data_IF_518221525731
#
_entry.id   IF_518221525731
#
_cell.length_a   1.000
_cell.length_b   1.000
_cell.length_c   1.000
_cell.angle_alpha   90.00
_cell.angle_beta   90.00
_cell.angle_gamma   90.00
#
_symmetry.space_group_name_H-M   'P 1'
#
loop_
_entity.id
_entity.type
_entity.pdbx_description
1 polymer ?
#
# COMPACT_ATOMS: atom_id res chain seq x y z
N UNK A 1 1.20 4.13 23.78
CA UNK A 1 0.83 3.92 22.79
C UNK A 1 1.62 4.70 22.11
N UNK A 2 2.64 4.19 20.97
CA UNK A 2 3.89 5.19 19.82
C UNK A 2 3.08 6.01 19.07
N UNK A 3 2.84 7.41 19.54
CA UNK A 3 2.34 8.25 18.46
C UNK A 3 3.62 8.84 17.68
N UNK A 4 3.73 8.96 16.93
CA UNK A 4 4.88 8.69 16.11
C UNK A 4 5.26 10.35 16.24
N UNK A 5 6.77 10.84 16.59
CA UNK A 5 6.83 12.13 16.64
C UNK A 5 6.61 12.57 15.34
N UNK A 6 6.42 13.89 15.18
CA UNK A 6 5.67 14.52 13.88
C UNK A 6 7.25 14.92 12.74
N UNK A 7 7.99 15.11 13.35
CA UNK A 7 9.38 15.96 12.35
C UNK A 7 10.64 15.66 12.27
N UNK A 8 11.19 14.03 13.26
CA UNK A 8 12.24 13.58 13.31
C UNK A 8 11.96 11.86 12.86
N UNK A 9 12.99 11.51 12.38
CA UNK A 9 13.28 10.62 12.03
C UNK A 9 13.89 9.49 12.96
N UNK A 10 13.36 8.46 13.33
CA UNK A 10 13.32 6.97 14.17
C UNK A 10 14.43 6.68 13.36
N UNK A 11 16.08 6.30 14.05
CA UNK A 11 16.88 5.33 13.74
C UNK A 11 17.10 4.52 14.90
N UNK A 12 16.60 3.14 14.39
CA UNK A 12 17.11 1.88 15.32
C UNK A 12 18.63 1.35 15.20
N UNK A 13 19.28 1.26 16.12
CA UNK A 13 20.87 0.77 15.84
C UNK A 13 20.73 -1.30 15.70
N UNK A 14 19.77 -1.89 15.46
CA UNK A 14 19.16 -3.07 15.58
C UNK A 14 20.67 -3.71 15.01
N UNK A 15 20.40 -5.27 15.86
CA UNK A 15 21.78 -6.04 15.78
C UNK A 15 21.29 -7.11 14.26
N UNK A 16 19.96 -7.50 14.01
CA UNK A 16 19.30 -8.32 12.92
C UNK A 16 18.41 -7.74 11.61
N UNK A 17 18.32 -8.18 10.60
CA UNK A 17 17.59 -7.85 10.05
C UNK A 17 15.84 -7.59 10.12
N UNK A 18 15.78 -6.72 9.56
CA UNK A 18 14.00 -5.93 10.13
C UNK A 18 13.14 -7.25 9.14
N UNK A 19 14.04 -7.67 8.16
CA UNK A 19 13.19 -8.15 7.33
C UNK A 19 13.28 -10.11 7.29
N UNK A 20 13.97 -10.40 7.80
CA UNK A 20 14.48 -11.96 7.73
C UNK A 20 15.09 -12.42 8.96
N UNK A 21 15.27 -11.52 10.31
CA UNK A 21 15.95 -12.24 11.30
C UNK A 21 17.48 -12.45 11.51
N UNK A 22 18.27 -11.97 10.28
CA UNK A 22 19.42 -12.82 9.91
C UNK A 22 20.30 -11.75 10.77
N UNK A 23 21.39 -12.29 11.50
CA UNK A 23 22.15 -11.11 12.20
C UNK A 23 23.10 -10.38 11.30
N UNK A 24 23.40 -9.56 11.86
CA UNK A 24 23.78 -8.31 10.50
C UNK A 24 25.37 -8.06 11.29
N UNK A 25 25.99 -7.74 10.69
CA UNK A 25 27.75 -7.74 10.42
C UNK A 25 27.93 -6.26 10.08
N UNK A 26 29.16 -5.68 9.96
CA UNK A 26 29.37 -4.20 8.89
C UNK A 26 29.71 -4.91 7.52
N UNK A 27 29.63 -5.35 6.65
CA UNK A 27 29.90 -5.92 5.18
C UNK A 27 28.43 -6.16 5.29
N UNK A 28 27.88 -7.03 6.02
CA UNK A 28 26.30 -7.49 5.19
C UNK A 28 24.86 -6.80 5.59
N UNK A 29 24.93 -5.13 5.96
CA UNK A 29 24.30 -4.74 6.83
C UNK A 29 23.94 -3.66 5.68
N UNK A 30 22.92 -2.87 5.56
CA UNK A 30 22.86 -1.24 4.39
C UNK A 30 22.01 -0.84 5.57
N UNK A 31 22.19 0.79 5.52
CA UNK A 31 21.06 1.61 5.98
C UNK A 31 20.07 1.40 5.12
N UNK A 32 18.32 1.48 5.91
CA UNK A 32 17.50 1.02 5.13
C UNK A 32 16.02 2.22 5.82
N UNK A 33 15.87 2.22 5.15
CA UNK A 33 14.61 3.66 5.01
C UNK A 33 12.91 2.69 4.98
N UNK A 34 12.53 2.56 5.80
CA UNK A 34 10.78 1.60 5.50
C UNK A 34 10.30 2.24 4.47
N UNK A 35 10.41 3.75 4.71
CA UNK A 35 9.92 4.28 3.37
C UNK A 35 10.91 5.04 2.42
N UNK A 36 11.20 4.51 1.92
CA UNK A 36 12.26 5.23 0.74
C UNK A 36 11.88 6.48 0.22
N UNK A 37 13.14 7.74 -0.01
CA UNK A 37 13.35 8.26 0.22
C UNK A 37 12.64 9.04 -1.39
N UNK A 38 12.57 8.07 -2.37
CA UNK A 38 12.08 8.00 -3.59
C UNK A 38 10.38 7.30 -3.85
N UNK A 39 10.15 6.95 -2.49
CA UNK A 39 8.86 6.14 -2.75
C UNK A 39 7.86 7.46 -3.00
N UNK A 40 7.69 8.00 -2.27
CA UNK A 40 7.08 9.67 -2.05
C UNK A 40 7.39 10.48 -2.70
N UNK A 41 6.60 12.07 -3.59
CA UNK A 41 7.29 12.65 -3.83
C UNK A 41 8.57 13.60 -2.95
N UNK A 42 9.53 14.06 -4.17
CA UNK A 42 10.55 14.37 -3.86
C UNK A 42 10.27 15.76 -2.69
N UNK A 43 11.72 15.45 -1.48
CA UNK A 43 11.03 16.72 -0.72
C UNK A 43 10.15 16.71 0.71
N UNK A 44 9.28 15.40 0.27
CA UNK A 44 8.03 15.65 1.37
C UNK A 44 8.44 14.41 2.59
N UNK A 45 9.74 14.20 2.85
CA UNK A 45 10.10 13.40 3.48
C UNK A 45 10.80 14.35 4.21
N UNK A 46 11.74 15.42 3.59
CA UNK A 46 12.45 16.08 4.61
C UNK A 46 11.64 17.12 5.66
N UNK A 47 11.92 17.28 7.21
CA UNK A 47 11.62 17.46 7.90
C UNK A 47 10.08 17.02 8.48
N UNK A 48 9.69 15.35 7.81
CA UNK A 48 8.81 14.56 8.52
C UNK A 48 10.05 13.02 9.13
N UNK A 49 9.28 12.62 9.77
CA UNK A 49 9.68 11.44 10.43
C UNK A 49 9.66 10.44 9.39
N UNK A 50 10.73 9.38 8.86
CA UNK A 50 10.80 8.21 8.60
C UNK A 50 11.21 6.95 9.60
N UNK A 51 11.21 5.96 9.42
CA UNK A 51 11.54 4.39 9.80
C UNK A 51 12.82 4.35 9.36
N UNK A 52 13.97 4.48 10.06
CA UNK A 52 15.43 3.70 9.24
C UNK A 52 16.02 2.98 10.28
N UNK A 53 16.12 1.88 9.69
CA UNK A 53 16.89 0.57 10.02
C UNK A 53 17.58 0.31 9.35
N UNK A 54 18.33 -0.92 10.09
CA UNK A 54 19.64 -1.95 9.22
C UNK A 54 18.46 -2.82 8.48
N UNK A 55 18.90 -3.31 7.42
CA UNK A 55 18.29 -4.52 6.57
C UNK A 55 19.76 -5.61 6.14
N UNK A 56 19.70 -6.30 5.69
CA UNK A 56 20.65 -7.07 4.98
C UNK A 56 20.40 -6.66 3.45
N UNK A 57 21.37 -6.73 2.88
CA UNK A 57 21.63 -6.71 1.27
C UNK A 57 20.28 -6.74 0.78
N UNK A 58 20.50 -8.30 0.19
CA UNK A 58 19.39 -9.41 -0.14
C UNK A 58 17.67 -8.88 0.05
N UNK A 59 17.55 -8.36 1.49
CA UNK A 59 16.01 -7.74 1.70
C UNK A 59 15.62 -6.34 1.23
N UNK A 60 16.94 -5.76 1.59
CA UNK A 60 16.53 -4.20 0.89
C UNK A 60 16.57 -4.20 -0.70
N UNK A 61 17.70 -4.45 -1.78
CA UNK A 61 17.75 -4.91 -2.47
C UNK A 61 16.31 -5.28 -3.57
N UNK A 62 15.71 -6.11 -2.80
CA UNK A 62 14.60 -6.71 -3.07
C UNK A 62 13.55 -5.52 -3.09
N UNK A 63 13.01 -5.10 -1.73
CA UNK A 63 12.47 -4.01 -1.34
C UNK A 63 12.57 -2.80 -2.50
N UNK A 64 13.62 -2.55 -2.73
CA UNK A 64 13.77 -1.24 -3.55
C UNK A 64 13.21 -1.52 -4.57
N UNK A 65 13.64 -3.08 -5.22
CA UNK A 65 13.23 -3.38 -6.46
C UNK A 65 11.77 -2.96 -6.79
N UNK A 66 10.66 -3.36 -5.49
CA UNK A 66 9.27 -3.36 -5.35
C UNK A 66 8.97 -1.63 -5.28
N UNK A 67 9.63 -1.40 -4.40
CA UNK A 67 9.28 0.77 -4.54
C UNK A 67 9.70 1.57 -5.98
N UNK A 68 10.52 1.05 -6.33
CA UNK A 68 11.16 1.46 -8.33
C UNK A 68 9.51 1.73 -9.14
N UNK A 69 9.04 0.43 -8.97
CA UNK A 69 7.67 0.20 -10.29
C UNK A 69 6.46 0.96 -9.34
N UNK A 70 6.58 0.71 -8.18
CA UNK A 70 5.46 1.28 -7.22
C UNK A 70 5.07 1.87 -7.10
N UNK A 71 6.14 2.60 -6.63
CA UNK A 71 6.17 4.63 -6.67
C UNK A 71 5.95 4.86 -7.72
N UNK A 72 6.15 4.64 -9.33
CA UNK A 72 5.92 5.23 -10.62
C UNK A 72 4.79 5.22 -10.76
N UNK A 73 3.98 4.12 -10.51
CA UNK A 73 2.53 3.51 -10.77
C UNK A 73 1.82 4.47 -9.75
N UNK A 74 1.67 4.53 -8.93
CA UNK A 74 0.91 5.04 -7.74
C UNK A 74 1.09 6.40 -7.93
N UNK A 75 2.06 7.16 -8.42
CA UNK A 75 2.49 8.54 -8.65
C UNK A 75 1.40 8.92 -9.59
N UNK A 76 0.98 8.04 -10.86
CA UNK A 76 0.25 8.70 -12.42
C UNK A 76 -1.01 8.79 -11.48
N UNK A 77 -1.81 9.76 -12.37
CA UNK A 77 -3.15 10.34 -12.24
C UNK A 77 -3.80 9.16 -12.82
N UNK A 78 -5.36 8.94 -12.38
CA UNK A 78 -6.16 8.18 -13.11
C UNK A 78 -6.88 8.06 -14.46
N UNK A 79 -7.42 7.15 -15.17
CA UNK A 79 -7.58 7.43 -16.36
C UNK A 79 -8.51 8.34 -17.01
N UNK A 80 -9.01 9.71 -16.16
CA UNK A 80 -9.76 10.76 -16.66
C UNK A 80 -8.37 11.65 -16.49
N UNK A 81 -6.69 11.49 -15.98
CA UNK A 81 -5.59 12.54 -16.22
C UNK A 81 -5.56 13.08 -14.36
N UNK A 82 -6.82 12.63 -13.79
CA UNK A 82 -7.21 13.06 -12.33
C UNK A 82 -5.67 12.66 -11.34
N UNK A 83 -5.15 13.73 -10.62
CA UNK A 83 -4.24 13.48 -10.02
C UNK A 83 -5.43 13.29 -8.61
N UNK A 84 -5.06 12.63 -7.12
CA UNK A 84 -5.86 12.15 -6.18
C UNK A 84 -5.32 13.35 -4.63
N UNK A 85 -4.25 14.13 -5.56
CA UNK A 85 -3.51 15.92 -4.59
C UNK A 85 -3.47 16.59 -5.66
N UNK A 86 -3.53 18.29 -5.13
CA UNK A 86 -3.16 19.07 -6.10
C UNK A 86 -1.89 19.66 -6.31
N UNK A 87 -0.70 18.89 -5.31
CA UNK A 87 0.37 19.39 -5.34
C UNK A 87 1.31 19.08 -6.92
N UNK A 88 1.88 20.17 -7.70
CA UNK A 88 2.39 20.34 -8.86
C UNK A 88 3.73 19.25 -8.70
N UNK A 89 4.63 19.49 -7.46
CA UNK A 89 5.90 18.60 -7.12
C UNK A 89 5.69 17.53 -7.23
N UNK A 90 4.44 17.38 -6.73
CA UNK A 90 4.35 15.49 -6.85
C UNK A 90 3.59 15.15 -8.01
N UNK A 91 3.02 15.91 -9.50
CA UNK A 91 2.41 15.74 -10.52
C UNK A 91 4.15 15.81 -10.98
N UNK A 92 4.59 16.54 -11.15
CA UNK A 92 5.79 16.77 -12.23
C UNK A 92 6.63 15.62 -11.72
N UNK A 93 6.97 14.77 -10.04
CA UNK A 93 7.59 13.72 -10.17
C UNK A 93 7.36 12.50 -10.81
N UNK A 94 5.66 12.56 -10.42
CA UNK A 94 5.16 11.55 -11.38
C UNK A 94 5.34 10.97 -12.73
N UNK A 95 5.19 12.37 -13.49
CA UNK A 95 5.17 12.21 -15.04
C UNK A 95 6.97 12.01 -15.19
N UNK A 96 8.18 12.55 -14.72
CA UNK A 96 9.40 12.09 -14.58
C UNK A 96 9.52 10.61 -14.47
N UNK A 97 9.01 9.98 -13.11
CA UNK A 97 8.99 8.61 -13.06
C UNK A 97 8.43 7.65 -13.93
N UNK A 98 6.94 8.82 -14.64
CA UNK A 98 6.26 7.83 -15.71
C UNK A 98 7.60 7.67 -17.15
N UNK A 99 7.83 8.45 -17.57
CA UNK A 99 8.91 8.53 -18.37
C UNK A 99 10.30 7.47 -18.47
N UNK A 100 10.78 7.48 -17.07
CA UNK A 100 11.90 6.73 -16.53
C UNK A 100 11.88 4.79 -16.44
N UNK A 101 10.83 5.04 -15.05
CA UNK A 101 10.36 3.41 -14.53
C UNK A 101 9.76 2.78 -15.54
N UNK A 102 10.10 1.40 -15.49
CA UNK A 102 9.51 0.68 -16.43
C UNK A 102 8.87 -0.47 -15.49
N UNK A 103 6.99 -0.52 -15.68
CA UNK A 103 6.56 -1.09 -15.21
C UNK A 103 7.00 -2.80 -16.08
N UNK A 104 7.22 -3.28 -14.14
CA UNK A 104 7.51 -4.92 -14.44
C UNK A 104 6.03 -5.92 -14.57
N UNK A 105 4.42 -5.07 -14.91
CA UNK A 105 3.46 -6.10 -15.48
C UNK A 105 3.45 -5.95 -17.39
N UNK A 106 4.00 -5.17 -17.66
CA UNK A 106 4.02 -4.79 -18.87
C UNK A 106 5.55 -5.05 -19.39
N UNK A 107 6.68 -4.48 -18.78
CA UNK A 107 7.58 -4.62 -19.26
C UNK A 107 8.07 -2.98 -20.30
N UNK A 108 6.93 -2.06 -20.23
CA UNK A 108 7.29 -1.00 -21.07
C UNK A 108 7.60 -0.23 -19.87
N UNK A 109 7.98 1.75 -20.65
CA UNK A 109 7.43 2.49 -19.44
C UNK A 109 6.63 2.70 -19.11
N UNK A 110 6.33 3.01 -17.82
CA UNK A 110 5.42 3.18 -16.74
C UNK A 110 4.31 4.25 -17.46
N UNK A 111 4.58 5.19 -17.98
CA UNK A 111 4.27 6.53 -19.26
C UNK A 111 3.27 5.75 -20.52
N UNK A 112 3.91 4.25 -20.86
CA UNK A 112 3.53 3.91 -22.15
C UNK A 112 2.52 2.15 -21.85
N UNK A 113 2.41 2.07 -20.38
CA UNK A 113 1.74 0.94 -19.94
C UNK A 113 0.31 1.14 -19.49
N UNK A 114 -0.27 2.01 -20.19
CA UNK A 114 -2.01 2.04 -20.87
C UNK A 114 -2.46 0.59 -20.89
N UNK A 115 -3.33 -0.01 -20.59
CA UNK A 115 -4.33 -1.30 -20.72
C UNK A 115 -5.04 -0.84 -21.90
N UNK A 116 -5.31 -1.11 -23.04
CA UNK A 116 -6.02 -1.26 -24.25
C UNK A 116 -7.02 -2.24 -23.96
N UNK A 117 -8.53 -2.05 -23.73
CA UNK A 117 -9.16 -3.19 -23.85
C UNK A 117 -10.58 -3.22 -24.66
N UNK A 118 -10.58 -3.48 -25.71
CA UNK A 118 -11.91 -3.37 -26.90
C UNK A 118 -12.95 -4.57 -26.53
N UNK A 119 -14.30 -4.26 -25.77
CA UNK A 119 -15.16 -4.95 -25.84
C UNK A 119 -15.92 -4.88 -27.21
N UNK A 120 -16.63 -5.83 -28.07
CA UNK A 120 -17.22 -5.70 -28.54
C UNK A 120 -18.54 -6.20 -28.53
N UNK A 121 -19.88 -5.81 -28.77
CA UNK A 121 -21.47 -6.05 -28.13
C UNK A 121 -21.74 -6.30 -29.30
N UNK A 122 -22.52 -7.43 -29.65
CA UNK A 122 -23.37 -7.60 -31.03
C UNK A 122 -24.66 -6.92 -30.72
N UNK A 123 -25.17 -6.04 -31.92
CA UNK A 123 -26.17 -5.32 -31.65
C UNK A 123 -27.14 -6.04 -32.67
N UNK A 124 -27.91 -7.32 -32.42
CA UNK A 124 -28.71 -8.16 -33.01
C UNK A 124 -28.08 -8.77 -34.21
N UNK A 125 -28.89 -8.66 -35.27
CA UNK A 125 -28.70 -9.26 -36.73
C UNK A 125 -27.66 -8.30 -37.22
N UNK A 126 -27.90 -6.80 -37.10
CA UNK A 126 -27.37 -6.16 -37.56
C UNK A 126 -25.88 -5.04 -37.58
N UNK A 127 -25.60 -5.54 -36.10
CA UNK A 127 -24.18 -4.99 -36.71
C UNK A 127 -22.97 -5.47 -35.01
N UNK A 128 -22.27 -5.00 -34.72
CA UNK A 128 -21.52 -4.87 -33.78
C UNK A 128 -20.94 -3.59 -33.15
N UNK A 129 -21.55 -3.35 -31.51
CA UNK A 129 -20.88 -2.17 -31.25
C UNK A 129 -19.46 -2.71 -30.75
N UNK A 130 -18.55 -1.55 -30.63
CA UNK A 130 -16.87 -1.62 -30.23
C UNK A 130 -16.95 -0.64 -29.22
N UNK A 131 -16.53 -0.96 -28.11
CA UNK A 131 -16.24 0.05 -26.94
C UNK A 131 -15.19 -0.16 -26.36
N UNK A 132 -13.90 0.44 -26.86
CA UNK A 132 -12.79 1.18 -26.37
C UNK A 132 -12.45 1.36 -25.32
N UNK A 133 -11.84 0.84 -24.11
CA UNK A 133 -11.29 0.99 -22.44
C UNK A 133 -10.00 1.29 -22.50
N UNK A 134 -9.49 2.14 -21.72
CA UNK A 134 -8.36 2.25 -21.50
C UNK A 134 -7.96 2.50 -19.77
N UNK A 135 -7.13 1.62 -19.25
CA UNK A 135 -6.66 1.45 -17.74
C UNK A 135 -5.65 2.00 -17.81
N UNK A 136 -5.34 2.78 -16.64
CA UNK A 136 -3.89 3.37 -16.31
C UNK A 136 -3.11 2.00 -15.94
N UNK A 137 -1.76 2.25 -16.14
CA UNK A 137 -0.71 1.59 -15.28
C UNK A 137 -0.74 0.56 -14.30
N UNK A 138 -1.02 -0.70 -14.29
CA UNK A 138 -1.56 -1.77 -12.89
C UNK A 138 -0.15 -2.57 -12.35
N UNK A 139 0.03 -2.25 -11.35
CA UNK A 139 0.78 -3.69 -10.49
C UNK A 139 -0.15 -4.75 -10.38
N UNK A 140 0.84 -5.46 -10.59
CA UNK A 140 0.22 -7.23 -10.16
C UNK A 140 0.07 -6.98 -8.44
N UNK A 141 -1.11 -6.84 -7.86
CA UNK A 141 -1.69 -7.40 -6.55
C UNK A 141 -0.70 -7.96 -5.96
N UNK A 142 0.20 -9.46 -6.19
CA UNK A 142 1.08 -9.70 -5.56
C UNK A 142 2.49 -9.16 -5.05
N UNK A 143 2.68 -7.86 -5.72
CA UNK A 143 4.13 -7.00 -5.61
C UNK A 143 3.24 -5.89 -4.65
N UNK A 144 2.40 -5.21 -4.85
CA UNK A 144 1.40 -4.41 -3.98
C UNK A 144 1.69 -5.27 -2.31
N UNK A 145 1.22 -6.04 -2.35
CA UNK A 145 1.35 -6.66 -1.17
C UNK A 145 2.41 -7.14 -0.41
N UNK A 146 3.46 -7.83 -1.23
CA UNK A 146 4.81 -8.34 -1.31
C UNK A 146 5.43 -6.38 -0.59
N UNK A 147 5.59 -5.24 -0.52
CA UNK A 147 6.20 -4.53 -0.43
C UNK A 147 5.33 -3.60 0.40
N UNK A 148 4.33 -4.31 0.94
CA UNK A 148 3.01 -4.01 1.82
C UNK A 148 3.78 -4.65 3.32
N UNK A 149 3.78 -5.71 2.90
CA UNK A 149 4.87 -6.58 3.89
C UNK A 149 5.78 -6.35 4.65
N UNK A 150 6.38 -5.77 3.44
CA UNK A 150 7.91 -4.97 3.91
C UNK A 150 7.84 -4.15 4.81
N UNK A 151 7.64 -3.21 4.62
CA UNK A 151 7.04 -1.89 5.48
C UNK A 151 6.34 -1.84 6.73
N UNK A 152 4.73 -2.93 6.84
CA UNK A 152 4.94 -3.24 8.00
C UNK A 152 5.64 -4.21 8.86
N UNK A 153 6.95 -4.82 8.58
CA UNK A 153 7.73 -5.59 8.53
C UNK A 153 8.51 -4.52 9.43
N UNK A 154 8.84 -3.60 8.85
CA UNK A 154 9.80 -2.12 9.45
C UNK A 154 8.87 -1.58 10.85
N UNK A 155 7.34 -1.67 10.70
CA UNK A 155 6.97 -1.14 11.62
C UNK A 155 6.35 -2.43 12.82
N UNK A 156 6.48 -2.85 12.72
CA UNK A 156 6.57 -4.31 13.29
C UNK A 156 7.62 -4.38 14.51
N UNK A 157 8.53 -4.22 13.82
CA UNK A 157 10.29 -4.53 14.28
C UNK A 157 10.13 -3.29 15.06
N UNK A 158 9.81 -2.39 15.00
CA UNK A 158 9.86 -1.05 15.86
C UNK A 158 9.24 -1.59 17.06
N UNK A 159 7.96 -1.31 16.80
CA UNK A 159 7.36 -1.52 18.18
C UNK A 159 7.08 -2.60 19.09
N UNK A 160 8.47 -3.62 18.86
CA UNK A 160 8.80 -4.75 19.52
C UNK A 160 10.18 -4.52 19.48
N UNK A 161 10.81 -3.67 19.08
CA UNK A 161 12.26 -3.76 19.54
C UNK A 161 12.42 -3.57 20.90
N UNK A 162 13.42 -4.24 21.40
CA UNK A 162 13.81 -4.68 22.64
C UNK A 162 15.46 -3.66 22.44
N UNK A 163 15.96 -3.01 23.49
CA UNK A 163 17.16 -1.72 23.51
C UNK A 163 18.17 -2.95 23.81
N UNK A 164 18.46 -3.75 24.64
CA UNK A 164 19.13 -4.71 25.63
C UNK A 164 19.52 -5.74 24.52
N UNK A 165 18.87 -6.17 23.98
CA UNK A 165 19.76 -7.16 22.77
C UNK A 165 19.28 -6.45 21.24
N UNK A 166 19.14 -4.87 21.21
CA UNK A 166 18.74 -4.68 19.96
C UNK A 166 18.29 -5.58 18.38
N UNK A 167 17.06 -5.98 19.23
CA UNK A 167 16.53 -6.50 18.27
C UNK A 167 15.11 -6.33 18.02
N UNK A 168 14.20 -6.58 16.97
CA UNK A 168 12.83 -6.59 17.10
C UNK A 168 12.26 -7.57 16.98
N UNK A 169 10.99 -8.39 16.92
CA UNK A 169 10.35 -8.86 17.37
C UNK A 169 9.71 -9.37 15.42
N UNK A 170 8.88 -10.62 15.31
CA UNK A 170 8.43 -11.09 14.48
C UNK A 170 6.82 -11.25 14.11
N UNK A 171 5.78 -10.44 13.93
CA UNK A 171 4.38 -10.79 13.77
C UNK A 171 4.69 -12.69 14.02
N UNK A 172 4.00 -13.90 14.95
CA UNK A 172 3.18 -14.77 14.23
C UNK A 172 2.19 -15.31 13.36
N UNK A 173 1.94 -16.01 12.49
CA UNK A 173 0.85 -16.55 11.81
C UNK A 173 0.87 -16.36 10.26
N UNK A 174 0.28 -15.79 9.73
CA UNK A 174 -0.01 -15.40 8.21
C UNK A 174 -0.02 -13.98 8.05
N UNK A 175 -0.10 -13.58 6.99
CA UNK A 175 -0.05 -12.16 5.98
C UNK A 175 -1.32 -12.63 5.21
N UNK A 176 -2.43 -12.29 5.45
CA UNK A 176 -3.86 -12.08 5.04
C UNK A 176 -4.27 -10.68 4.23
N UNK A 177 -4.12 -10.74 2.91
CA UNK A 177 -4.58 -9.34 2.04
C UNK A 177 -6.15 -9.32 2.52
N UNK A 178 -6.79 -8.07 2.39
CA UNK A 178 -8.13 -8.11 2.03
C UNK A 178 -8.51 -7.33 0.76
N UNK A 179 -7.78 -6.18 0.54
CA UNK A 179 -8.10 -5.48 -0.66
C UNK A 179 -7.12 -4.40 -1.16
N UNK A 180 -6.75 -4.37 -2.25
CA UNK A 180 -5.96 -3.07 -2.67
C UNK A 180 -6.79 -2.25 -3.71
N UNK A 181 -6.90 -0.70 -3.81
CA UNK A 181 -7.83 0.14 -4.29
C UNK A 181 -7.42 1.47 -4.36
N UNK A 182 -7.61 2.04 -5.63
CA UNK A 182 -7.12 3.53 -5.89
C UNK A 182 -8.42 4.54 -5.04
N UNK A 183 -8.01 5.96 -4.96
CA UNK A 183 -8.23 6.58 -4.16
C UNK A 183 -9.76 6.68 -4.70
N UNK A 184 -10.34 6.77 -5.89
CA UNK A 184 -11.68 6.69 -6.57
C UNK A 184 -12.37 5.59 -6.31
N UNK A 185 -12.16 4.47 -5.25
CA UNK A 185 -12.62 3.59 -5.33
C UNK A 185 -12.91 2.81 -3.02
N UNK A 186 -11.91 3.95 -2.78
CA UNK A 186 -11.72 3.71 -1.20
C UNK A 186 -12.86 3.75 -0.36
N UNK A 187 -14.52 4.11 -1.03
CA UNK A 187 -15.76 3.90 -0.58
C UNK A 187 -16.40 3.10 -1.29
N UNK A 188 -15.45 1.91 -1.78
CA UNK A 188 -16.45 0.55 -1.87
C UNK A 188 -16.99 -0.20 -0.34
N UNK A 189 -17.72 -1.27 -0.26
CA UNK A 189 -18.63 -1.43 0.68
C UNK A 189 -17.30 -2.85 1.42
N UNK A 190 -16.50 -3.25 0.78
CA UNK A 190 -15.40 -3.60 1.43
C UNK A 190 -14.50 -2.88 2.17
N UNK A 191 -13.97 -1.56 2.00
CA UNK A 191 -13.44 -0.62 2.63
C UNK A 191 -14.06 -0.01 3.53
N UNK A 192 -15.18 -0.30 3.59
CA UNK A 192 -15.92 0.58 4.48
C UNK A 192 -16.21 -0.18 5.82
N UNK A 193 -16.68 -2.12 5.52
CA UNK A 193 -16.58 -2.44 6.46
C UNK A 193 -15.21 -3.14 6.98
N UNK A 194 -14.47 -2.87 6.03
CA UNK A 194 -12.69 -3.23 7.26
C UNK A 194 -12.64 -2.20 8.12
N UNK A 195 -13.05 -0.77 7.54
CA UNK A 195 -12.95 0.38 8.24
C UNK A 195 -13.68 0.31 9.79
N UNK A 196 -15.35 0.05 9.69
CA UNK A 196 -16.08 -0.57 10.26
C UNK A 196 -15.27 -1.31 11.50
N UNK A 197 -15.20 -2.55 11.05
CA UNK A 197 -14.64 -3.30 11.68
C UNK A 197 -13.15 -3.77 12.91
N UNK A 198 -12.25 -2.64 11.93
CA UNK A 198 -11.91 -2.37 12.90
C UNK A 198 -10.89 -1.01 13.68
N UNK A 199 -11.83 0.18 13.34
CA UNK A 199 -11.89 1.04 14.05
C UNK A 199 -11.71 1.40 15.80
N UNK A 200 -12.82 0.82 15.98
CA UNK A 200 -12.49 0.09 17.80
C UNK A 200 -11.24 -0.19 18.21
N UNK A 201 -10.42 -1.04 17.41
CA UNK A 201 -9.14 -1.89 17.98
C UNK A 201 -7.98 -0.70 18.05
N UNK A 202 -7.08 -1.25 19.42
CA UNK A 202 -6.41 -0.78 19.72
C UNK A 202 -5.40 -0.07 18.61
N UNK A 203 -4.74 0.55 18.61
CA UNK A 203 -3.79 1.46 17.74
C UNK A 203 -2.32 1.71 18.73
N UNK A 204 -1.68 0.66 17.52
CA UNK A 204 -0.58 -0.24 18.24
C UNK A 204 0.73 1.08 17.24
N UNK A 205 -0.05 1.23 15.67
CA UNK A 205 1.00 2.13 14.84
C UNK A 205 0.04 3.35 14.40
N UNK A 206 0.18 4.48 14.11
CA UNK A 206 -0.33 5.04 13.57
C UNK A 206 0.25 6.37 13.61
N UNK A 207 0.65 6.30 11.91
CA UNK A 207 1.57 7.08 11.42
C UNK A 207 1.02 7.98 10.07
N UNK A 208 1.38 9.32 9.99
CA UNK A 208 0.59 9.66 8.51
C UNK A 208 2.69 10.75 8.56
N UNK A 209 2.54 10.64 7.17
CA UNK A 209 4.06 11.36 7.12
C UNK A 209 4.41 12.03 5.53
N UNK A 210 5.14 12.65 5.16
CA UNK A 210 5.70 13.25 3.73
C UNK A 210 4.50 14.24 3.08
N UNK A 211 3.78 15.12 4.04
CA UNK A 211 2.40 15.39 3.44
C UNK A 211 1.38 14.45 3.13
N UNK A 212 1.34 13.61 4.13
CA UNK A 212 0.07 12.56 4.33
C UNK A 212 0.15 11.80 2.51
N UNK A 213 1.42 11.88 1.95
CA UNK A 213 1.74 11.02 0.90
C UNK A 213 1.78 9.44 1.33
N UNK A 214 1.93 9.49 2.59
CA UNK A 214 2.38 8.18 2.69
C UNK A 214 1.51 7.95 4.62
N UNK A 215 0.08 7.05 4.72
CA UNK A 215 0.04 6.48 6.10
C UNK A 215 0.48 5.29 6.15
N UNK A 216 -0.21 4.98 7.53
CA UNK A 216 0.01 3.49 8.23
C UNK A 216 -0.84 3.36 9.04
N UNK A 217 -1.39 2.37 9.01
CA UNK A 217 -2.42 2.20 10.18
C UNK A 217 -2.14 0.44 10.39
N UNK A 218 -1.64 0.06 12.01
CA UNK A 218 -1.57 -1.28 12.61
C UNK A 218 -2.65 -0.49 14.30
N UNK A 219 -3.31 -1.76 14.12
CA UNK A 219 -4.19 -2.00 15.15
C UNK A 219 -4.25 -3.07 15.62
N UNK A 220 -4.44 -3.65 16.80
CA UNK A 220 -4.10 -5.01 17.69
C UNK A 220 -5.66 -5.61 18.49
N UNK A 221 -6.43 -6.16 17.43
CA UNK A 221 -7.18 -7.68 17.86
C UNK A 221 -7.33 -7.63 19.50
N UNK A 222 -8.65 -7.29 20.36
CA UNK A 222 -8.94 -7.13 21.51
C UNK A 222 -8.62 -8.05 21.88
N UNK A 223 -8.80 -10.03 21.28
CA UNK A 223 -8.90 -11.04 21.80
C UNK A 223 -7.82 -12.14 21.45
N UNK A 224 -7.54 -11.89 20.40
CA UNK A 224 -6.62 -12.28 19.58
C UNK A 224 -5.70 -12.13 19.18
N UNK A 225 -4.34 -12.86 18.87
CA UNK A 225 -2.97 -12.00 18.10
C UNK A 225 -3.44 -12.37 16.90
N UNK A 226 -3.92 -11.42 16.27
CA UNK A 226 -4.64 -10.87 15.33
C UNK A 226 -3.99 -9.29 14.93
N UNK A 227 -3.86 -8.81 13.71
CA UNK A 227 -3.42 -7.42 13.89
C UNK A 227 -4.23 -7.04 12.35
N UNK A 228 -5.12 -5.86 12.40
CA UNK A 228 -5.58 -5.07 11.27
C UNK A 228 -3.85 -4.10 10.53
N UNK A 229 -4.01 -3.81 9.16
CA UNK A 229 -3.19 -3.44 9.24
C UNK A 229 -3.76 -2.48 7.53
N UNK A 230 -3.57 -1.31 7.92
CA UNK A 230 -3.47 -0.55 6.57
C UNK A 230 -2.40 0.76 5.68
N UNK A 231 -2.24 0.70 4.73
CA UNK A 231 -1.30 1.42 3.77
C UNK A 231 -1.76 2.73 3.20
N UNK A 232 -1.39 3.78 2.99
CA UNK A 232 -1.94 4.55 2.21
C UNK A 232 -0.26 5.39 1.25
N UNK A 233 -0.71 4.93 0.10
CA UNK A 233 0.84 5.40 -0.76
C UNK A 233 -0.08 6.31 -1.70
N UNK A 234 0.93 7.68 -2.26
CA UNK A 234 0.95 8.84 -2.67
C UNK A 234 -0.41 9.34 -2.50
N UNK A 235 -1.00 9.24 -2.05
CA UNK A 235 -2.70 9.87 -1.91
C UNK A 235 -3.33 8.79 -2.80
N UNK A 236 -3.08 8.05 -3.65
CA UNK A 236 -3.60 7.27 -4.48
C UNK A 236 -4.15 5.84 -4.79
N UNK A 237 -3.39 5.28 -3.22
CA UNK A 237 -3.41 3.90 -3.23
C UNK A 237 -3.94 3.35 -1.78
N UNK A 238 -4.64 2.30 -1.49
CA UNK A 238 -4.93 1.66 -0.16
C UNK A 238 -5.15 0.74 0.13
N UNK A 239 -4.04 -0.09 0.68
CA UNK A 239 -4.30 -1.32 1.23
C UNK A 239 -4.15 -1.72 2.65
N UNK A 240 -5.16 -3.02 2.60
CA UNK A 240 -5.87 -3.27 3.83
C UNK A 240 -5.71 -4.71 4.18
N UNK A 241 -5.94 -4.96 4.96
CA UNK A 241 -5.58 -6.72 5.44
C UNK A 241 -5.26 -6.96 6.99
N UNK A 242 -4.79 -7.88 7.43
CA UNK A 242 -4.05 -8.66 8.21
C UNK A 242 -2.83 -9.28 8.73
N UNK A 243 -2.29 -9.38 9.79
CA UNK A 243 -1.68 -10.17 10.06
C UNK A 243 -1.90 -11.00 11.83
N UNK A 244 -1.32 -12.12 11.69
CA UNK A 244 -1.54 -13.27 12.66
C UNK A 244 -2.22 -14.36 12.76
N UNK A 245 -3.03 -14.44 13.39
CA UNK A 245 -3.66 -15.76 13.50
C UNK A 245 -5.23 -15.79 12.56
N UNK A 246 -5.22 -16.83 11.82
CA UNK A 246 -6.01 -16.55 10.28
C UNK A 246 -7.72 -16.55 10.81
N UNK A 247 -7.82 -17.39 11.75
CA UNK A 247 -9.07 -17.81 12.08
C UNK A 247 -10.11 -16.23 12.40
N UNK A 248 -9.20 -15.48 13.31
CA UNK A 248 -9.61 -14.40 13.91
C UNK A 248 -9.92 -13.24 12.83
N UNK A 249 -8.75 -13.44 11.17
CA UNK A 249 -8.76 -12.79 9.96
C UNK A 249 -9.91 -13.09 9.75
N UNK A 250 -10.26 -14.23 9.60
CA UNK A 250 -11.28 -14.81 8.80
C UNK A 250 -12.89 -14.89 9.35
N UNK A 251 -12.89 -14.79 10.43
CA UNK A 251 -13.86 -14.43 11.10
C UNK A 251 -14.66 -12.76 11.08
N UNK A 252 -13.88 -11.74 11.04
CA UNK A 252 -13.88 -10.61 10.56
C UNK A 252 -14.32 -10.80 9.00
N UNK A 253 -13.91 -11.46 8.30
CA UNK A 253 -13.96 -10.89 6.66
C UNK A 253 -15.18 -11.47 6.82
N UNK A 254 -15.14 -12.44 7.16
CA UNK A 254 -16.59 -13.21 6.61
C UNK A 254 -18.51 -12.73 6.68
N UNK A 255 -17.70 -11.66 7.63
CA UNK A 255 -19.35 -10.49 7.52
C UNK A 255 -19.04 -9.64 6.66
N UNK A 256 -17.85 -9.20 5.93
CA UNK A 256 -18.07 -8.23 4.80
C UNK A 256 -19.36 -8.68 3.53
N UNK A 257 -19.67 -7.73 2.60
CA UNK A 257 -20.23 -7.53 2.01
C UNK A 257 -19.34 -8.03 0.48
N UNK A 258 -20.13 -8.91 -0.29
CA UNK A 258 -19.63 -8.76 -1.62
C UNK A 258 -19.45 -7.88 -2.78
N UNK A 259 -18.77 -7.51 -3.46
CA UNK A 259 -18.30 -6.28 -4.28
C UNK A 259 -19.91 -7.39 -5.50
N UNK A 260 -20.47 -5.99 -6.01
CA UNK A 260 -21.49 -6.11 -6.88
C UNK A 260 -20.74 -5.75 -8.25
N UNK A 261 -20.81 -6.55 -9.16
CA UNK A 261 -20.47 -6.84 -10.80
C UNK A 261 -21.52 -6.68 -11.47
N UNK A 262 -21.63 -5.51 -12.35
CA UNK A 262 -22.20 -6.00 -13.48
C UNK A 262 -21.98 -6.81 -14.67
N UNK A 263 -22.74 -7.74 -15.42
CA UNK A 263 -22.15 -8.42 -15.94
C UNK A 263 -22.63 -7.21 -17.82
N UNK A 264 -21.20 -7.82 -18.36
CA UNK A 264 -21.55 -6.80 -19.76
C UNK A 264 -21.76 -7.75 -21.04
N UNK A 265 -20.80 -8.80 -20.76
CA UNK A 265 -20.79 -9.51 -21.89
C UNK A 265 -20.45 -10.84 -21.09
N UNK A 266 -20.27 -12.00 -22.06
CA UNK A 266 -19.54 -13.56 -21.13
C UNK A 266 -18.72 -13.02 -21.10
N UNK A 267 -17.63 -13.43 -19.81
CA UNK A 267 -16.28 -13.51 -18.99
C UNK A 267 -16.39 -11.85 -18.97
N UNK A 268 -17.03 -10.68 -19.02
CA UNK A 268 -16.70 -9.52 -18.82
C UNK A 268 -17.74 -9.08 -17.33
N UNK A 269 -17.13 -8.31 -17.03
CA UNK A 269 -18.15 -7.68 -15.54
C UNK A 269 -17.25 -6.40 -15.19
N UNK A 270 -18.32 -5.32 -14.92
CA UNK A 270 -17.51 -3.73 -14.39
C UNK A 270 -18.30 -3.52 -13.15
N UNK A 271 -17.50 -2.89 -12.83
CA UNK A 271 -18.15 -2.13 -11.58
C UNK A 271 -18.21 -0.58 -11.21
N UNK A 272 -19.54 0.24 -11.08
CA UNK A 272 -18.93 1.89 -10.18
C UNK A 272 -17.95 1.69 -9.39
N UNK A 273 -16.65 2.46 -9.60
CA UNK A 273 -15.93 2.73 -8.20
C UNK A 273 -16.73 3.34 -7.35
N UNK A 274 -16.16 4.03 -6.17
CA UNK A 274 -16.93 4.50 -4.90
C UNK A 274 -16.48 5.24 -4.36
N UNK A 275 -15.68 6.85 -4.52
CA UNK A 275 -15.45 7.58 -3.73
C UNK A 275 -15.61 7.38 -2.07
N UNK A 276 -14.98 7.52 -0.99
CA UNK A 276 -14.93 7.80 0.27
C UNK A 276 -14.74 9.47 0.42
N UNK A 277 -16.04 10.04 0.85
CA UNK A 277 -15.40 11.74 1.66
C UNK A 277 -14.40 11.16 2.84
N UNK A 278 -13.57 12.41 2.77
CA UNK A 278 -12.48 12.43 3.96
C UNK A 278 -13.08 12.69 5.18
N UNK A 279 -13.91 13.17 5.26
CA UNK A 279 -15.21 13.27 6.37
C UNK A 279 -15.39 12.13 7.19
N UNK A 280 -15.67 10.72 6.39
CA UNK A 280 -15.71 9.69 6.58
C UNK A 280 -15.11 8.72 7.12
N UNK A 281 -13.33 9.02 6.51
CA UNK A 281 -12.65 8.04 6.88
C UNK A 281 -11.83 8.26 8.32
N UNK A 282 -12.26 6.81 8.70
CA UNK A 282 -11.66 6.55 9.96
C UNK A 282 -10.86 5.68 10.46
N UNK A 283 -9.58 5.52 9.07
CA UNK A 283 -9.16 4.29 8.97
C UNK A 283 -7.27 4.78 10.07
N UNK A 284 -7.06 6.12 9.91
CA UNK A 284 -6.08 6.42 10.18
C UNK A 284 -6.40 7.48 11.62
N UNK A 285 -7.18 7.65 12.10
CA UNK A 285 -7.61 8.24 13.16
C UNK A 285 -7.76 7.36 14.41
N UNK A 286 -7.14 8.17 15.73
CA UNK A 286 -7.67 7.35 17.07
C UNK A 286 -8.74 7.08 17.45
#
# INVERSE_FOLDING_TARGET
MNEIPSSKAIELKNNTCVYCGIVLTQDTSTKEHVIARHFVPKGKLQGSWNLIVKACKHCNGKKCDLEDDISAITMQPDAYGRYGHDDAVAASEGERKGQGSRSRYTGKVVKNSLENMTVEMPLGKVGTISVDFVAPPQVRQERLFCLARFQLMGFFYWITFDESSRCGGFWTGGFWTVQAVRRSDWGNQVQRAFMDAVVQWEPRVLGCTADEFYKVAMKRHPDADCWSWALEWNKSFRLVGFFGNHQAAKDVVSRFPRLEFHKVVQGWSFRRETPLDESKDRLFIN
#
